data_IF_072586725904
#
_entry.id   IF_072586725904
#
_cell.length_a   1.000
_cell.length_b   1.000
_cell.length_c   1.000
_cell.angle_alpha   90.00
_cell.angle_beta   90.00
_cell.angle_gamma   90.00
#
_symmetry.space_group_name_H-M   'P 1'
#
loop_
_entity.id
_entity.type
_entity.pdbx_description
1 polymer ?
#
# COMPACT_ATOMS: atom_id res chain seq x y z
N UNK A 1 13.42 40.00 14.52
CA UNK A 1 13.43 38.00 14.21
C UNK A 1 12.16 37.95 14.27
N UNK A 2 11.52 37.39 13.44
CA UNK A 2 10.66 36.84 12.69
C UNK A 2 10.54 35.17 13.28
N UNK A 3 9.45 34.73 14.39
CA UNK A 3 8.89 33.92 14.99
C UNK A 3 8.34 32.66 13.52
N UNK A 4 8.18 33.01 12.59
CA UNK A 4 7.48 32.43 11.66
C UNK A 4 8.32 31.83 10.41
N UNK A 5 9.26 32.31 10.65
CA UNK A 5 10.62 30.95 9.49
C UNK A 5 11.16 29.55 10.24
N UNK A 6 10.78 30.00 11.69
CA UNK A 6 11.12 28.31 12.28
C UNK A 6 9.86 27.58 11.70
N UNK A 7 8.52 27.89 11.01
CA UNK A 7 7.98 26.34 11.10
C UNK A 7 8.23 25.95 9.66
N UNK A 8 8.93 26.11 8.36
CA UNK A 8 9.41 25.43 7.72
C UNK A 8 10.68 24.76 7.82
N UNK A 9 10.82 23.79 9.53
CA UNK A 9 11.76 22.67 9.32
C UNK A 9 10.93 21.43 8.10
N UNK A 10 11.93 21.22 7.60
CA UNK A 10 11.54 20.35 6.63
C UNK A 10 10.66 19.27 6.70
N UNK A 11 9.49 18.89 6.81
CA UNK A 11 9.03 17.81 7.04
C UNK A 11 9.25 16.37 7.26
N UNK A 12 10.45 16.28 6.04
CA UNK A 12 11.28 15.09 5.56
C UNK A 12 12.29 14.89 6.74
N UNK A 13 13.10 16.07 7.63
CA UNK A 13 13.54 16.15 8.66
C UNK A 13 12.89 15.34 10.06
N UNK A 14 11.68 15.82 9.93
CA UNK A 14 10.95 15.41 11.31
C UNK A 14 10.57 13.85 11.15
N UNK A 15 10.31 13.15 9.77
CA UNK A 15 10.29 12.28 9.49
C UNK A 15 11.07 11.21 9.96
N UNK A 16 12.83 11.42 9.02
CA UNK A 16 13.87 10.70 9.31
C UNK A 16 14.01 10.45 11.04
N UNK A 17 14.16 11.71 11.84
CA UNK A 17 14.71 11.53 13.53
C UNK A 17 13.58 10.60 13.98
N UNK A 18 12.05 10.41 13.69
CA UNK A 18 11.02 9.74 14.44
C UNK A 18 11.80 8.50 14.60
N UNK A 19 11.09 7.90 16.28
CA UNK A 19 11.80 7.13 17.10
C UNK A 19 10.81 5.58 16.63
N UNK A 20 10.13 5.80 15.70
CA UNK A 20 9.46 4.59 15.30
C UNK A 20 10.40 3.75 14.03
N UNK A 21 11.53 4.11 13.19
CA UNK A 21 12.35 4.26 12.39
C UNK A 21 13.41 3.49 12.94
N UNK A 22 13.82 3.76 14.49
CA UNK A 22 15.18 3.56 15.25
C UNK A 22 14.22 1.98 15.72
N UNK A 23 13.39 1.61 15.57
CA UNK A 23 13.11 0.06 16.40
C UNK A 23 13.36 -0.67 15.52
N UNK A 24 14.05 -1.54 15.81
CA UNK A 24 14.35 -3.16 14.59
C UNK A 24 13.34 -3.40 14.35
N UNK A 25 12.76 -3.62 15.12
CA UNK A 25 11.56 -4.78 14.95
C UNK A 25 10.54 -4.02 13.79
N UNK A 26 9.91 -2.85 14.36
CA UNK A 26 9.29 -2.17 13.44
C UNK A 26 9.84 -1.70 12.04
N UNK A 27 11.04 -1.45 11.90
CA UNK A 27 11.55 -0.79 10.80
C UNK A 27 11.88 -2.40 9.99
N UNK A 28 11.69 -3.55 10.32
CA UNK A 28 11.67 -4.65 9.45
C UNK A 28 9.96 -4.76 9.16
N UNK A 29 9.04 -4.66 9.64
CA UNK A 29 7.57 -4.60 8.98
C UNK A 29 7.75 -3.87 7.99
N UNK A 30 8.05 -2.22 8.06
CA UNK A 30 8.05 -1.24 7.23
C UNK A 30 8.23 -1.73 5.86
N UNK A 31 9.70 -2.18 5.91
CA UNK A 31 10.56 -2.32 5.32
C UNK A 31 9.81 -3.73 4.06
N UNK A 32 9.32 -4.04 5.10
CA UNK A 32 8.80 -5.35 4.35
C UNK A 32 7.04 -5.07 3.62
N UNK A 33 6.39 -4.13 4.07
CA UNK A 33 5.58 -3.51 3.52
C UNK A 33 5.57 -2.74 2.23
N UNK A 34 6.73 -1.72 1.95
CA UNK A 34 7.46 -1.35 1.42
C UNK A 34 7.74 -2.38 -0.06
N UNK A 35 8.78 -3.37 0.46
CA UNK A 35 8.99 -4.38 -0.98
C UNK A 35 7.99 -4.91 -1.17
N UNK A 36 6.44 -5.42 -0.08
CA UNK A 36 5.52 -6.26 -0.57
C UNK A 36 4.70 -4.78 -1.55
N UNK A 37 4.46 -3.63 -1.41
CA UNK A 37 4.21 -2.96 -2.35
C UNK A 37 4.74 -2.71 -3.43
N UNK A 38 5.76 -2.75 -3.61
CA UNK A 38 7.05 -2.69 -5.12
C UNK A 38 6.81 -4.16 -5.67
N UNK A 39 6.82 -5.24 -4.88
CA UNK A 39 6.32 -6.36 -5.72
C UNK A 39 5.01 -6.50 -6.30
N UNK A 40 4.17 -5.96 -6.05
CA UNK A 40 2.63 -5.65 -6.28
C UNK A 40 2.73 -4.95 -7.44
N UNK A 41 3.38 -3.59 -7.91
CA UNK A 41 3.38 -2.50 -8.25
C UNK A 41 4.42 -3.11 -9.70
N UNK A 42 5.37 -3.95 -9.54
CA UNK A 42 6.01 -4.75 -10.58
C UNK A 42 5.00 -6.04 -11.26
N UNK A 43 4.49 -6.52 -10.61
CA UNK A 43 3.11 -7.64 -10.98
C UNK A 43 2.21 -6.98 -12.37
N UNK A 44 2.27 -5.71 -11.43
CA UNK A 44 1.29 -5.18 -12.44
C UNK A 44 2.14 -4.54 -13.80
N UNK A 45 2.83 -3.63 -13.14
CA UNK A 45 3.48 -3.31 -14.65
C UNK A 45 4.20 -4.21 -15.78
N UNK A 46 4.78 -5.55 -15.38
CA UNK A 46 5.48 -6.43 -15.72
C UNK A 46 4.50 -7.01 -16.35
N UNK A 47 3.10 -7.56 -16.06
CA UNK A 47 1.96 -8.72 -16.60
C UNK A 47 0.59 -8.25 -17.03
N UNK A 48 0.20 -6.96 -16.68
CA UNK A 48 -0.91 -5.94 -17.14
C UNK A 48 -0.44 -5.43 -18.34
N UNK A 49 -0.22 -6.31 -19.64
CA UNK A 49 -0.34 -5.29 -21.20
C UNK A 49 -1.37 -4.75 -21.79
N UNK A 50 -1.54 -4.22 -22.15
CA UNK A 50 -2.70 -3.44 -22.96
C UNK A 50 -2.62 -4.28 -24.13
N UNK A 51 -3.62 -5.70 -23.64
CA UNK A 51 -4.08 -6.82 -25.03
C UNK A 51 -5.54 -5.82 -24.25
N UNK A 52 -6.37 -6.15 -25.54
CA UNK A 52 -7.77 -5.97 -25.63
C UNK A 52 -8.77 -6.83 -24.92
N UNK A 53 -8.05 -7.60 -24.13
CA UNK A 53 -8.65 -8.76 -22.95
C UNK A 53 -9.45 -8.01 -21.68
N UNK A 54 -10.28 -8.73 -21.28
CA UNK A 54 -11.09 -8.15 -20.58
C UNK A 54 -11.53 -9.35 -19.09
N UNK A 55 -11.62 -8.46 -18.02
CA UNK A 55 -11.33 -8.84 -16.77
C UNK A 55 -12.73 -8.80 -16.54
N UNK A 56 -13.07 -10.30 -15.70
CA UNK A 56 -14.44 -10.53 -14.94
C UNK A 56 -14.20 -9.84 -13.51
N UNK A 57 -15.14 -8.88 -13.42
CA UNK A 57 -15.00 -7.28 -12.59
C UNK A 57 -16.14 -7.47 -11.82
N UNK A 58 -17.59 -7.69 -12.44
CA UNK A 58 -18.92 -7.74 -11.63
C UNK A 58 -19.90 -9.09 -11.99
N UNK A 59 -20.27 -9.43 -10.75
CA UNK A 59 -20.92 -10.82 -10.54
C UNK A 59 -22.25 -10.34 -11.18
N UNK A 60 -22.63 -9.90 -12.32
CA UNK A 60 -24.02 -9.51 -12.81
C UNK A 60 -24.90 -10.96 -12.02
N UNK A 61 -26.39 -11.10 -11.87
CA UNK A 61 -27.15 -12.02 -11.05
C UNK A 61 -27.72 -12.68 -12.22
N UNK A 62 -27.42 -12.90 -13.50
CA UNK A 62 -27.59 -13.58 -14.11
C UNK A 62 -26.44 -14.39 -14.51
N UNK A 63 -25.30 -14.98 -13.69
CA UNK A 63 -24.23 -15.74 -14.63
C UNK A 63 -23.06 -15.30 -15.84
N UNK A 64 -23.39 -13.74 -16.43
CA UNK A 64 -22.72 -12.98 -16.85
C UNK A 64 -21.54 -12.23 -16.42
N UNK A 65 -20.14 -12.23 -16.47
CA UNK A 65 -19.06 -11.33 -15.48
C UNK A 65 -19.09 -10.82 -17.02
N UNK A 66 -19.58 -8.85 -15.75
CA UNK A 66 -19.03 -7.52 -16.68
C UNK A 66 -17.46 -8.01 -17.19
N UNK A 67 -17.55 -7.78 -17.81
CA UNK A 67 -16.04 -7.27 -18.56
C UNK A 67 -15.07 -6.06 -18.47
N UNK A 68 -14.37 -5.53 -17.35
CA UNK A 68 -13.72 -4.26 -17.36
C UNK A 68 -12.71 -4.03 -18.07
N UNK A 69 -12.42 -3.39 -18.50
CA UNK A 69 -11.02 -2.11 -18.66
C UNK A 69 -9.84 -2.74 -17.80
N UNK A 70 -9.02 -3.35 -18.35
CA UNK A 70 -7.52 -3.87 -17.82
C UNK A 70 -7.27 -2.61 -16.90
N UNK A 71 -7.34 -1.75 -16.99
CA UNK A 71 -6.79 -0.57 -16.20
C UNK A 71 -7.18 -0.77 -14.73
N UNK A 72 -8.43 -0.98 -14.60
CA UNK A 72 -9.13 -0.86 -13.00
C UNK A 72 -8.44 -2.03 -11.99
N UNK A 73 -7.27 -3.23 -12.72
CA UNK A 73 -6.23 -3.73 -11.82
C UNK A 73 -5.70 -2.79 -10.97
N UNK A 74 -4.77 -1.35 -11.69
CA UNK A 74 -4.57 -0.58 -10.98
C UNK A 74 -4.91 -0.26 -9.67
N UNK A 75 -6.43 -0.14 -9.99
CA UNK A 75 -7.46 0.31 -8.77
C UNK A 75 -6.76 -0.39 -7.26
N UNK A 76 -6.29 -1.80 -7.45
CA UNK A 76 -6.07 -2.50 -6.01
C UNK A 76 -4.60 -2.11 -5.45
N UNK A 77 -4.03 -1.50 -6.97
CA UNK A 77 -2.29 -1.33 -6.24
C UNK A 77 -2.61 0.09 -5.46
N UNK A 78 -3.61 0.88 -6.34
CA UNK A 78 -3.51 2.20 -5.45
C UNK A 78 -4.32 2.13 -4.57
N UNK A 79 -4.75 1.59 -4.52
CA UNK A 79 -5.79 1.00 -3.03
C UNK A 79 -4.53 0.97 -1.70
N UNK A 80 -3.95 0.44 -1.87
CA UNK A 80 -3.21 -1.00 -1.27
C UNK A 80 -1.73 0.39 -0.86
N UNK A 81 -1.49 1.13 -1.79
CA UNK A 81 -0.44 2.50 -1.61
C UNK A 81 -1.12 3.02 -0.83
N UNK A 82 -1.99 3.63 -0.82
CA UNK A 82 -2.69 4.87 0.64
C UNK A 82 -2.94 4.38 1.39
N UNK A 83 -3.48 2.92 1.38
CA UNK A 83 -3.77 2.16 2.80
C UNK A 83 -2.26 2.06 3.70
N UNK A 84 -1.09 1.75 3.00
CA UNK A 84 -0.15 1.41 3.46
C UNK A 84 0.74 2.95 3.91
N UNK A 85 0.49 3.77 3.21
CA UNK A 85 1.36 5.36 3.57
C UNK A 85 0.20 5.81 4.28
N UNK A 86 -1.19 5.69 4.76
CA UNK A 86 -2.29 6.17 5.88
C UNK A 86 -1.27 5.14 6.90
N UNK A 87 -1.04 4.15 6.82
CA UNK A 87 -1.03 3.46 8.24
C UNK A 87 0.92 3.46 8.74
N UNK A 88 1.60 3.63 7.47
CA UNK A 88 2.95 4.06 8.19
C UNK A 88 3.10 5.60 8.78
N UNK A 89 1.89 6.63 8.47
CA UNK A 89 1.85 7.96 8.96
C UNK A 89 1.17 7.79 10.47
N UNK A 90 -0.01 7.07 10.61
CA UNK A 90 -0.70 7.04 11.64
C UNK A 90 0.24 6.04 12.86
N UNK A 91 1.24 4.94 12.14
CA UNK A 91 1.82 4.82 13.21
C UNK A 91 3.30 5.62 13.78
N UNK A 92 3.68 5.95 12.64
CA UNK A 92 4.59 7.10 13.05
C UNK A 92 3.94 8.19 13.94
N UNK A 93 2.98 8.78 14.29
CA UNK A 93 2.02 9.82 15.22
C UNK A 93 1.69 9.12 16.28
N UNK A 94 1.64 7.86 16.49
CA UNK A 94 1.03 6.64 17.48
C UNK A 94 2.05 6.60 18.07
N UNK A 95 3.08 6.05 17.62
CA UNK A 95 4.78 5.24 18.38
C UNK A 95 4.78 6.11 19.93
N UNK A 96 5.43 7.58 19.66
CA UNK A 96 5.48 7.82 21.07
C UNK A 96 3.84 7.54 21.94
N UNK A 97 2.40 7.03 21.93
CA UNK A 97 1.69 7.34 22.29
C UNK A 97 1.32 5.61 22.88
N UNK A 98 2.25 4.87 21.70
CA UNK A 98 1.65 3.61 22.32
C UNK A 98 2.35 2.38 20.74
N UNK A 99 3.24 1.91 21.20
CA UNK A 99 4.02 1.05 20.62
C UNK A 99 3.42 0.43 20.37
N UNK A 100 2.68 -0.28 21.08
CA UNK A 100 1.79 -1.91 20.05
C UNK A 100 0.89 -1.26 19.73
N UNK A 101 -0.10 -0.25 19.42
CA UNK A 101 -0.98 0.33 18.20
C UNK A 101 -0.25 0.60 17.15
N UNK A 102 0.87 1.18 17.21
CA UNK A 102 1.82 1.54 15.85
C UNK A 102 2.19 0.17 15.30
N UNK A 103 2.42 -1.31 15.93
CA UNK A 103 2.53 -2.13 15.37
C UNK A 103 1.51 -2.97 14.70
N UNK A 104 0.58 -2.79 15.05
CA UNK A 104 -0.84 -3.04 14.61
C UNK A 104 -1.11 -2.77 13.46
N UNK A 105 -0.76 -1.31 13.76
CA UNK A 105 -0.97 -0.05 11.71
C UNK A 105 -0.06 -1.20 10.98
N UNK A 106 1.01 -0.72 11.37
CA UNK A 106 2.09 -1.72 10.34
C UNK A 106 1.80 -2.98 9.81
N UNK A 107 1.35 -3.64 11.04
CA UNK A 107 0.89 -5.11 10.24
C UNK A 107 -0.11 -5.28 9.82
N UNK A 108 -1.03 -4.07 9.97
CA UNK A 108 -2.43 -4.04 8.96
C UNK A 108 -2.20 -4.16 7.63
N UNK A 109 -1.31 -2.74 7.50
CA UNK A 109 -0.46 -2.77 5.99
C UNK A 109 0.34 -3.94 5.00
N UNK A 110 0.87 -4.59 5.93
CA UNK A 110 1.66 -5.75 5.48
C UNK A 110 0.40 -6.89 5.27
N UNK A 111 -0.12 -7.61 6.17
CA UNK A 111 -1.47 -8.20 5.75
C UNK A 111 -2.49 -7.63 4.51
N UNK A 112 -2.61 -6.50 4.40
CA UNK A 112 -3.85 -6.02 3.33
C UNK A 112 -2.76 -6.07 1.77
N UNK A 113 -1.15 -5.33 1.78
CA UNK A 113 -0.47 -6.00 0.71
C UNK A 113 -0.57 -7.52 0.39
N UNK A 114 -0.54 -8.48 1.05
CA UNK A 114 -0.45 -9.52 0.64
C UNK A 114 -1.64 -10.29 0.21
N UNK A 115 -3.13 -9.21 0.87
CA UNK A 115 -4.18 -10.06 0.34
C UNK A 115 -4.40 -9.23 -1.36
N UNK A 116 -4.08 -7.89 -1.60
CA UNK A 116 -3.84 -7.15 -2.76
C UNK A 116 -3.01 -7.98 -3.50
N UNK A 117 -2.17 -8.62 -3.50
CA UNK A 117 -1.17 -9.31 -4.18
C UNK A 117 -2.34 -10.90 -4.37
N UNK A 118 -2.53 -11.08 -3.85
CA UNK A 118 -3.08 -12.69 -4.14
C UNK A 118 -4.33 -12.30 -5.09
N UNK A 119 -5.28 -11.01 -4.61
CA UNK A 119 -6.32 -10.66 -5.38
C UNK A 119 -5.64 -10.49 -7.13
N UNK A 120 -4.91 -9.29 -7.17
CA UNK A 120 -3.98 -9.09 -7.97
C UNK A 120 -3.93 -10.32 -8.93
N UNK A 121 -3.08 -11.36 -8.56
CA UNK A 121 -2.39 -12.49 -9.34
C UNK A 121 -3.08 -13.35 -9.29
N UNK A 122 -4.78 -13.20 -9.06
CA UNK A 122 -5.73 -14.28 -9.33
C UNK A 122 -6.46 -13.79 -10.18
N UNK A 123 -6.44 -12.64 -10.32
CA UNK A 123 -6.98 -11.82 -11.22
C UNK A 123 -6.26 -11.82 -12.81
N UNK A 124 -4.90 -11.50 -12.71
CA UNK A 124 -3.87 -11.86 -13.64
C UNK A 124 -3.91 -13.38 -14.27
N UNK A 125 -4.15 -14.64 -13.06
CA UNK A 125 -3.70 -15.68 -13.41
C UNK A 125 -5.40 -16.55 -14.66
N UNK A 126 -6.47 -15.46 -14.57
CA UNK A 126 -7.53 -15.61 -15.33
C UNK A 126 -7.30 -14.90 -16.67
N UNK A 127 -6.77 -14.07 -16.94
CA UNK A 127 -6.48 -13.05 -18.22
C UNK A 127 -5.25 -13.83 -19.03
N UNK A 128 -4.15 -14.42 -18.54
CA UNK A 128 -3.21 -15.46 -19.20
C UNK A 128 -3.11 -16.61 -19.16
#
# INVERSE_FOLDING_TARGET
MNARETLIEQPWQAIKKQRLFRDRFLRRFVVVAVLLFILEWLLLGFQLRPTGFVVPFEYTSGAEFRLGEWWRIFGYGLFSLLVTVGNIVLAAMSFEKSRIASFFLVLSAVILNIFTIVITYTLLAQVG
#
